data_IF_195464316555
#
_entry.id   IF_195464316555
#
_cell.length_a   1.000
_cell.length_b   1.000
_cell.length_c   1.000
_cell.angle_alpha   90.00
_cell.angle_beta   90.00
_cell.angle_gamma   90.00
#
_symmetry.space_group_name_H-M   'P 1'
#
loop_
_entity.id
_entity.type
_entity.pdbx_description
1 polymer ?
#
# COMPACT_ATOMS: atom_id res chain seq x y z
N UNK A 1 4.66 19.68 14.05
CA UNK A 1 5.31 18.61 14.88
C UNK A 1 4.18 17.40 14.37
N UNK A 2 2.91 17.61 13.87
CA UNK A 2 1.73 16.63 13.77
C UNK A 2 1.71 16.38 12.04
N UNK A 3 2.89 16.90 11.30
CA UNK A 3 3.05 16.54 9.91
C UNK A 3 3.48 15.48 9.55
N UNK A 4 3.98 14.95 10.53
CA UNK A 4 4.66 12.97 10.36
C UNK A 4 3.44 11.88 10.85
N UNK A 5 2.28 12.66 11.96
CA UNK A 5 1.51 11.41 12.12
C UNK A 5 0.45 11.07 10.69
N UNK A 6 0.04 10.03 11.34
CA UNK A 6 -0.71 9.55 10.36
C UNK A 6 -2.07 10.14 10.86
N UNK A 7 -2.61 10.27 9.40
CA UNK A 7 -4.27 11.25 9.63
C UNK A 7 -5.39 9.76 9.71
N UNK A 8 -6.39 10.34 10.59
CA UNK A 8 -7.57 9.18 9.90
C UNK A 8 -9.00 9.97 9.79
N UNK A 9 -9.49 9.79 8.73
CA UNK A 9 -10.79 10.00 8.66
C UNK A 9 -12.07 9.49 9.47
N UNK A 10 -12.52 10.29 10.09
CA UNK A 10 -14.31 9.94 10.71
C UNK A 10 -14.72 9.21 10.18
N UNK A 11 -15.05 9.21 9.11
CA UNK A 11 -16.34 8.50 7.66
C UNK A 11 -15.68 7.42 7.36
N UNK A 12 -14.09 7.00 6.92
CA UNK A 12 -13.48 6.15 6.87
C UNK A 12 -13.61 5.24 8.09
N UNK A 13 -13.64 5.68 8.87
CA UNK A 13 -13.52 4.54 10.30
C UNK A 13 -14.59 4.01 10.42
N UNK A 14 -15.61 4.79 10.71
CA UNK A 14 -17.11 4.12 10.79
C UNK A 14 -17.75 3.98 9.17
N UNK A 15 -17.02 3.57 8.05
CA UNK A 15 -17.34 2.76 6.94
C UNK A 15 -16.87 1.60 7.18
N UNK A 16 -15.43 1.22 7.98
CA UNK A 16 -14.80 0.08 8.16
C UNK A 16 -15.32 -0.47 9.37
N UNK A 17 -16.45 0.17 9.63
CA UNK A 17 -17.42 -0.70 11.26
C UNK A 17 -18.75 -1.01 10.41
N UNK A 18 -18.55 -0.41 9.25
CA UNK A 18 -20.41 -1.03 8.77
C UNK A 18 -19.61 -1.64 7.23
N UNK A 19 -18.85 -1.93 7.52
CA UNK A 19 -18.39 -2.85 5.50
C UNK A 19 -19.16 -3.47 5.30
N UNK A 20 -19.86 -4.35 5.94
CA UNK A 20 -21.11 -5.74 5.11
C UNK A 20 -22.44 -4.88 4.70
N UNK A 21 -22.51 -3.61 5.29
CA UNK A 21 -23.72 -2.62 4.33
C UNK A 21 -23.26 -1.83 3.50
N UNK A 22 -22.16 -1.78 3.34
CA UNK A 22 -21.47 -1.16 2.45
C UNK A 22 -21.99 -1.27 0.63
N UNK A 23 -22.36 -0.49 -0.05
CA UNK A 23 -22.13 -1.04 -1.93
C UNK A 23 -20.53 -1.21 -1.64
N UNK A 24 -20.10 -1.79 -2.85
CA UNK A 24 -18.39 -2.05 -3.82
C UNK A 24 -18.58 -0.18 -4.29
N UNK A 25 -18.98 0.69 -4.34
CA UNK A 25 -18.76 1.95 -4.74
C UNK A 25 -17.87 2.62 -3.08
N UNK A 26 -19.59 2.39 -1.97
CA UNK A 26 -18.92 3.22 -1.04
C UNK A 26 -17.39 2.44 -0.38
N UNK A 27 -17.33 1.09 -0.53
CA UNK A 27 -16.36 0.10 -0.19
C UNK A 27 -15.00 1.25 -0.73
N UNK A 28 -15.07 1.18 -1.98
CA UNK A 28 -14.25 1.55 -2.66
C UNK A 28 -13.47 3.10 -2.36
N UNK A 29 -14.82 4.23 -2.18
CA UNK A 29 -14.58 5.54 -1.80
C UNK A 29 -13.58 5.37 -0.62
N UNK A 30 -14.04 4.47 0.46
CA UNK A 30 -13.25 4.00 1.57
C UNK A 30 -11.70 4.03 1.74
N UNK A 31 -11.79 3.19 0.66
CA UNK A 31 -10.27 2.49 0.56
C UNK A 31 -9.94 3.70 -0.24
N UNK A 32 -10.44 4.49 -1.56
CA UNK A 32 -9.33 5.71 -2.03
C UNK A 32 -9.33 6.74 -0.68
N UNK A 33 -9.90 6.96 0.43
CA UNK A 33 -10.30 8.12 1.31
C UNK A 33 -8.44 7.51 1.86
N UNK A 34 -8.47 6.14 2.51
CA UNK A 34 -7.29 5.54 3.25
C UNK A 34 -6.09 5.33 2.43
N UNK A 35 -5.96 5.67 1.46
CA UNK A 35 -5.10 5.57 0.95
C UNK A 35 -4.49 6.64 0.17
N UNK A 36 -5.57 7.55 0.25
CA UNK A 36 -4.74 9.43 -0.26
C UNK A 36 -4.40 9.77 1.46
N UNK A 37 -4.62 9.41 2.81
CA UNK A 37 -3.88 9.33 3.73
C UNK A 37 -2.63 9.09 3.84
N UNK A 38 -2.98 7.88 3.39
CA UNK A 38 -1.41 6.91 3.77
C UNK A 38 -0.68 6.99 2.42
N UNK A 39 -1.05 7.99 1.25
CA UNK A 39 -0.03 8.58 0.50
C UNK A 39 0.74 9.96 1.37
N UNK A 40 -0.18 10.67 1.83
CA UNK A 40 0.27 11.88 2.48
C UNK A 40 1.16 11.33 3.83
N UNK A 41 0.81 10.69 4.18
CA UNK A 41 1.59 9.80 5.52
C UNK A 41 3.35 9.63 5.03
N UNK A 42 3.29 8.91 4.03
CA UNK A 42 4.48 8.20 3.59
C UNK A 42 5.05 9.59 2.58
N UNK A 43 4.69 10.46 2.33
CA UNK A 43 5.22 11.31 1.41
C UNK A 43 4.98 11.06 -0.10
N UNK A 44 4.66 10.34 -0.40
CA UNK A 44 4.44 10.71 -1.94
C UNK A 44 3.33 11.62 -2.49
N UNK A 45 4.00 11.70 -3.55
CA UNK A 45 3.45 13.27 -4.42
C UNK A 45 2.71 12.77 -5.49
N UNK A 46 3.14 11.49 -5.95
CA UNK A 46 1.96 11.15 -6.67
C UNK A 46 0.22 11.22 -6.34
N UNK A 47 -0.76 10.79 -7.67
CA UNK A 47 -2.00 10.25 -7.02
C UNK A 47 -2.40 9.10 -7.38
N UNK A 48 -2.55 8.22 -6.48
CA UNK A 48 -2.94 6.87 -6.70
C UNK A 48 -4.36 6.71 -6.72
N UNK A 49 -4.73 6.07 -7.80
CA UNK A 49 -5.99 5.48 -7.72
C UNK A 49 -6.89 4.59 -7.69
N UNK A 50 -7.43 4.20 -6.11
CA UNK A 50 -8.20 3.09 -5.77
C UNK A 50 -9.07 2.62 -6.71
N UNK A 51 -9.21 1.60 -7.41
CA UNK A 51 -10.50 0.79 -8.44
C UNK A 51 -10.55 -1.20 -7.94
N UNK A 52 -11.08 -1.26 -9.01
CA UNK A 52 -11.49 -2.59 -9.16
C UNK A 52 -11.51 -3.19 -9.76
N UNK A 53 -11.64 -4.50 -10.30
CA UNK A 53 -11.31 -5.02 -11.38
C UNK A 53 -11.30 -6.55 -11.11
N UNK A 54 -11.38 -7.46 -12.36
CA UNK A 54 -11.78 -9.14 -11.93
C UNK A 54 -10.06 -9.80 -12.81
N UNK A 55 -10.31 -11.03 -12.07
CA UNK A 55 -9.25 -11.84 -12.53
C UNK A 55 -7.72 -11.78 -11.99
N UNK A 56 -7.77 -10.91 -10.75
CA UNK A 56 -6.49 -10.71 -9.66
C UNK A 56 -6.13 -12.24 -9.32
N UNK A 57 -4.42 -12.88 -9.62
CA UNK A 57 -4.36 -13.97 -9.11
C UNK A 57 -3.68 -13.67 -7.73
N UNK A 58 -4.71 -14.55 -6.95
CA UNK A 58 -3.91 -14.81 -5.57
C UNK A 58 -3.67 -13.48 -4.84
N UNK A 59 -4.63 -12.36 -4.95
CA UNK A 59 -3.92 -11.43 -4.80
C UNK A 59 -5.90 -10.66 -3.97
N UNK A 60 -5.38 -9.85 -3.17
CA UNK A 60 -6.87 -9.16 -2.13
C UNK A 60 -6.83 -7.58 -3.57
N UNK A 61 -5.47 -7.44 -3.82
CA UNK A 61 -5.24 -6.02 -4.57
C UNK A 61 -4.14 -5.93 -4.99
N UNK A 62 -3.73 -5.10 -6.03
CA UNK A 62 -2.50 -4.93 -7.19
C UNK A 62 -1.98 -3.41 -6.91
N UNK A 63 -0.88 -3.38 -7.07
CA UNK A 63 -0.05 -2.15 -7.41
C UNK A 63 0.02 -2.05 -9.04
N UNK A 64 -0.13 -1.39 -9.46
CA UNK A 64 0.59 -0.62 -10.78
C UNK A 64 0.92 0.30 -10.86
N UNK A 65 2.62 0.36 -10.91
CA UNK A 65 3.63 1.74 -10.95
C UNK A 65 3.24 2.29 -11.94
N UNK A 66 3.22 1.75 -13.17
CA UNK A 66 3.18 2.38 -14.34
C UNK A 66 1.35 3.27 -14.19
N UNK A 67 0.30 2.61 -13.92
CA UNK A 67 -0.73 3.53 -14.21
C UNK A 67 -0.73 4.57 -12.37
N UNK A 68 -0.17 3.97 -11.78
CA UNK A 68 -0.52 4.41 -10.13
C UNK A 68 -1.95 4.34 -9.61
N UNK A 69 -1.81 3.07 -9.59
CA UNK A 69 -3.54 2.36 -9.20
C UNK A 69 -3.00 0.97 -8.72
N UNK A 70 -4.04 0.90 -7.28
CA UNK A 70 -4.34 -0.08 -6.48
C UNK A 70 -5.42 -0.67 -7.16
N UNK A 71 -5.88 -1.78 -7.60
CA UNK A 71 -7.09 -2.26 -8.04
C UNK A 71 -6.94 -3.71 -7.28
N UNK A 72 -8.46 -3.69 -6.53
CA UNK A 72 -9.01 -4.75 -6.16
C UNK A 72 -9.91 -5.57 -6.66
N UNK A 73 -9.58 -6.95 -6.45
CA UNK A 73 -10.22 -7.83 -6.95
C UNK A 73 -11.53 -7.85 -6.50
N UNK A 74 -12.86 -7.95 -7.21
CA UNK A 74 -14.05 -7.74 -7.57
C UNK A 74 -14.44 -8.28 -5.96
N UNK A 75 -14.09 -9.86 -6.15
CA UNK A 75 -14.61 -10.69 -5.56
C UNK A 75 -14.23 -10.56 -4.15
N UNK A 76 -13.21 -10.46 -3.99
CA UNK A 76 -12.44 -10.35 -2.43
C UNK A 76 -13.09 -9.27 -1.63
N UNK A 77 -13.45 -7.58 -3.07
CA UNK A 77 -14.01 -6.45 -2.16
C UNK A 77 -15.36 -7.04 -1.87
N UNK A 78 -16.28 -7.48 -2.13
CA UNK A 78 -17.60 -7.88 -2.20
C UNK A 78 -17.64 -9.03 -1.00
N UNK A 79 -16.58 -10.09 -0.89
CA UNK A 79 -16.39 -11.02 0.95
C UNK A 79 -15.47 -10.82 1.36
N UNK A 80 -14.72 -10.27 0.93
CA UNK A 80 -13.58 -10.17 2.44
C UNK A 80 -13.54 -8.85 3.38
N UNK A 81 -13.61 -9.50 4.65
CA UNK A 81 -13.68 -8.41 5.80
C UNK A 81 -12.99 -6.69 5.35
N UNK A 82 -13.32 -6.17 6.07
CA UNK A 82 -12.65 -4.66 6.06
C UNK A 82 -11.17 -4.45 6.47
N UNK A 83 -10.78 -5.42 7.47
CA UNK A 83 -9.56 -5.87 7.95
C UNK A 83 -8.60 -6.37 7.13
N UNK A 84 -9.03 -6.97 6.15
CA UNK A 84 -8.29 -8.17 5.56
C UNK A 84 -8.29 -7.29 3.83
N UNK A 85 -9.07 -6.28 3.45
CA UNK A 85 -8.54 -5.28 2.77
C UNK A 85 -7.88 -4.05 2.87
N UNK A 86 -8.66 -3.23 4.54
CA UNK A 86 -7.17 -2.40 4.44
C UNK A 86 -5.64 -3.26 4.57
N UNK A 87 -5.24 -3.99 5.32
CA UNK A 87 -4.13 -4.88 5.29
C UNK A 87 -3.71 -4.91 3.44
N UNK A 88 -4.22 -4.98 2.98
CA UNK A 88 -4.22 -5.44 1.23
C UNK A 88 -3.27 -4.03 0.98
N UNK A 89 -4.70 -2.62 1.11
CA UNK A 89 -4.67 -2.03 0.61
C UNK A 89 -3.25 -0.58 1.35
N UNK A 90 -3.01 -0.78 2.81
CA UNK A 90 -2.03 -0.75 3.29
C UNK A 90 -0.34 -0.99 2.57
N UNK A 91 -0.14 -2.32 2.36
CA UNK A 91 0.84 -3.04 1.73
C UNK A 91 0.96 -2.41 0.64
N UNK A 92 0.18 -2.44 -0.41
CA UNK A 92 0.31 -2.06 -1.98
C UNK A 92 0.83 -0.60 -2.25
N UNK A 93 0.03 0.45 -0.91
CA UNK A 93 0.23 1.63 -0.32
C UNK A 93 2.19 1.69 -0.38
N UNK A 94 2.53 0.67 0.63
CA UNK A 94 3.71 1.00 0.82
C UNK A 94 4.40 0.55 -0.67
N UNK A 95 4.64 -0.50 -1.26
CA UNK A 95 5.20 -1.13 -2.50
C UNK A 95 4.92 0.73 -3.32
N UNK A 96 3.84 1.12 -3.62
CA UNK A 96 3.80 3.17 -3.93
C UNK A 96 4.72 3.70 -3.63
N UNK A 97 5.21 3.68 -2.00
CA UNK A 97 6.24 4.27 -1.78
C UNK A 97 7.64 3.58 -1.96
N UNK A 98 8.10 2.52 -1.78
CA UNK A 98 9.30 1.81 -2.45
C UNK A 98 9.18 2.57 -4.09
N UNK A 99 8.23 2.30 -4.49
CA UNK A 99 8.80 2.69 -6.19
C UNK A 99 8.90 4.30 -6.15
N UNK A 100 8.31 5.15 -6.03
CA UNK A 100 8.80 6.84 -5.35
C UNK A 100 10.38 6.66 -5.46
N UNK A 101 10.39 5.82 -4.25
CA UNK A 101 12.06 6.04 -3.78
C UNK A 101 13.21 5.65 -4.69
N UNK A 102 12.51 4.91 -5.45
CA UNK A 102 13.55 4.09 -6.66
C UNK A 102 13.56 5.05 -7.89
N UNK A 103 12.14 5.81 -8.31
CA UNK A 103 12.64 6.85 -9.13
C UNK A 103 13.49 8.26 -8.46
N UNK A 104 13.33 8.26 -7.29
CA UNK A 104 14.23 9.61 -6.59
C UNK A 104 15.57 9.02 -7.00
N UNK A 105 15.47 7.65 -5.84
CA UNK A 105 17.00 7.02 -6.15
C UNK A 105 17.79 7.43 -7.44
N UNK A 106 17.26 7.33 -8.47
CA UNK A 106 17.85 7.73 -9.77
C UNK A 106 18.45 8.60 -10.90
N UNK A 107 17.60 10.04 -9.74
CA UNK A 107 17.98 10.82 -9.98
C UNK A 107 19.23 11.80 -9.08
N UNK A 108 19.17 11.23 -7.99
CA UNK A 108 20.48 11.20 -6.94
C UNK A 108 21.94 11.38 -7.08
N UNK A 109 22.73 11.67 -6.23
CA UNK A 109 24.20 11.90 -6.57
C UNK A 109 24.61 10.76 -6.00
N UNK A 110 25.88 9.81 -6.90
CA UNK A 110 26.23 8.77 -6.60
C UNK A 110 27.20 8.69 -5.43
N UNK A 111 27.25 9.61 -4.80
CA UNK A 111 28.15 10.38 -3.31
C UNK A 111 26.65 9.47 -1.94
N UNK A 112 25.59 9.87 -2.82
CA UNK A 112 24.61 8.92 -1.19
C UNK A 112 24.17 7.55 -1.77
N UNK A 113 24.74 6.83 -2.80
CA UNK A 113 24.50 5.70 -2.85
C UNK A 113 25.20 4.60 -1.84
N UNK A 114 26.14 5.40 -0.94
CA UNK A 114 26.95 4.29 -0.12
C UNK A 114 26.23 4.60 1.96
N UNK A 115 25.06 5.29 1.56
CA UNK A 115 24.03 5.15 2.77
C UNK A 115 23.47 4.40 2.98
N UNK A 116 23.26 3.85 3.99
CA UNK A 116 22.20 2.75 4.37
C UNK A 116 21.04 2.44 3.88
N UNK A 117 20.25 4.00 3.82
CA UNK A 117 18.96 3.97 3.33
C UNK A 117 19.23 3.53 1.55
N UNK A 118 19.98 4.38 1.18
CA UNK A 118 20.12 4.14 -0.68
C UNK A 118 20.46 2.76 -0.96
N UNK A 119 20.99 2.17 0.29
CA UNK A 119 21.53 0.36 -0.40
C UNK A 119 20.26 -0.29 -0.44
N UNK A 120 19.16 0.12 0.39
CA UNK A 120 17.74 -0.40 1.04
C UNK A 120 17.34 -0.43 -0.78
N UNK A 121 16.95 1.29 -0.82
CA UNK A 121 16.27 1.68 -2.31
C UNK A 121 17.46 1.14 -3.49
N UNK A 122 18.27 1.01 -3.92
CA UNK A 122 19.05 0.05 -4.66
C UNK A 122 18.94 -1.61 -4.68
N UNK A 123 18.78 -2.16 -3.53
CA UNK A 123 17.81 -3.24 -3.67
C UNK A 123 16.61 -3.35 -3.82
N UNK A 124 15.68 -2.67 -3.39
CA UNK A 124 14.49 -2.26 -4.15
C UNK A 124 13.86 -2.14 -5.88
N UNK A 125 15.42 -1.51 -6.14
CA UNK A 125 15.02 -1.16 -7.57
C UNK A 125 15.84 -2.67 -8.43
N UNK A 126 16.67 -3.39 -8.08
CA UNK A 126 16.92 -4.75 -8.50
C UNK A 126 16.03 -5.81 -8.32
N UNK A 127 15.24 -5.80 -6.69
CA UNK A 127 14.56 -6.50 -7.09
C UNK A 127 12.64 -5.91 -8.03
N UNK A 128 12.85 -5.18 -8.25
CA UNK A 128 11.61 -4.51 -9.37
C UNK A 128 11.59 -4.98 -10.61
N UNK A 129 13.15 -4.79 -11.12
CA UNK A 129 13.40 -5.18 -12.59
C UNK A 129 13.61 -6.53 -13.01
N UNK A 130 13.63 -7.91 -11.79
CA UNK A 130 13.74 -9.05 -11.62
C UNK A 130 12.81 -9.75 -11.77
N UNK A 131 12.29 -10.46 -12.79
CA UNK A 131 11.17 -11.56 -12.49
C UNK A 131 11.49 -12.60 -11.67
N UNK A 132 10.92 -12.58 -10.67
CA UNK A 132 11.02 -13.92 -9.70
C UNK A 132 9.43 -14.75 -9.75
N UNK A 133 9.93 -15.78 -10.60
CA UNK A 133 8.60 -16.99 -10.67
C UNK A 133 8.40 -17.82 -9.20
N UNK A 134 9.65 -17.73 -8.32
CA UNK A 134 9.15 -19.05 -7.17
C UNK A 134 8.50 -18.36 -6.38
N UNK A 135 7.63 -18.47 -5.66
CA UNK A 135 6.53 -18.06 -4.49
C UNK A 135 7.97 -17.79 -3.27
N UNK A 136 8.44 -18.74 -2.83
CA UNK A 136 9.55 -18.76 -2.03
C UNK A 136 10.35 -17.04 -1.72
N UNK A 137 11.23 -17.40 -3.04
CA UNK A 137 11.88 -16.39 -3.28
C UNK A 137 11.21 -15.12 -3.24
N UNK A 138 9.96 -14.88 -3.80
CA UNK A 138 9.11 -13.54 -4.12
C UNK A 138 9.02 -12.92 -2.92
N UNK A 139 8.35 -13.93 -2.06
CA UNK A 139 7.89 -13.05 -0.57
C UNK A 139 9.32 -12.92 0.00
N UNK A 140 10.18 -13.48 0.27
CA UNK A 140 11.63 -13.01 1.10
C UNK A 140 12.12 -11.94 0.20
N UNK A 141 11.81 -11.61 -1.07
CA UNK A 141 12.25 -10.04 -1.10
C UNK A 141 12.20 -8.95 -0.21
N UNK A 142 13.22 -8.15 -0.21
CA UNK A 142 13.24 -7.36 0.86
C UNK A 142 11.69 -5.96 0.34
N UNK A 143 11.67 -5.96 -0.76
CA UNK A 143 10.38 -4.66 -0.68
C UNK A 143 9.17 -5.62 -0.21
N UNK A 144 8.93 -6.69 -0.88
CA UNK A 144 7.72 -7.75 0.41
C UNK A 144 8.13 -7.69 1.34
N UNK A 145 8.73 -7.72 2.56
CA UNK A 145 9.39 -7.90 3.29
C UNK A 145 8.70 -6.84 4.23
N UNK A 146 9.72 -5.97 3.50
CA UNK A 146 9.20 -4.75 4.08
C UNK A 146 7.90 -3.66 3.91
N UNK A 147 6.93 -4.30 2.98
CA UNK A 147 5.42 -4.09 2.91
C UNK A 147 5.12 -4.81 3.92
N UNK A 148 4.94 -5.69 3.85
CA UNK A 148 4.25 -7.08 4.88
C UNK A 148 4.45 -6.27 6.32
N UNK A 149 5.32 -6.04 6.65
CA UNK A 149 5.87 -5.10 7.95
C UNK A 149 5.13 -3.85 7.98
N UNK A 150 4.99 -2.66 7.20
CA UNK A 150 4.41 -1.48 7.32
C UNK A 150 3.04 -2.00 7.68
N UNK A 151 2.40 -2.92 6.51
CA UNK A 151 0.85 -2.93 6.60
C UNK A 151 0.37 -3.89 8.31
N UNK A 152 1.58 -4.46 8.70
CA UNK A 152 1.28 -4.79 9.81
C UNK A 152 1.09 -3.57 10.98
N UNK A 153 2.41 -3.05 10.89
CA UNK A 153 2.23 -2.32 11.96
C UNK A 153 0.95 -0.67 11.45
N UNK A 154 1.02 -0.54 10.41
CA UNK A 154 -0.37 0.72 9.95
C UNK A 154 -1.61 0.00 10.50
N UNK A 155 -1.69 -1.34 10.19
CA UNK A 155 -2.94 -1.72 10.35
C UNK A 155 -3.03 -2.05 11.72
N UNK A 156 -2.38 -2.16 12.68
CA UNK A 156 -2.76 -2.17 14.24
C UNK A 156 -2.75 -0.64 14.85
N UNK A 157 -2.45 0.40 14.08
CA UNK A 157 -2.99 1.90 14.73
C UNK A 157 -3.93 1.94 14.13
N UNK A 158 -4.50 1.81 12.83
CA UNK A 158 -6.00 1.41 12.69
C UNK A 158 -7.39 1.04 13.60
N UNK A 159 -6.82 -0.33 13.73
CA UNK A 159 -7.57 -0.91 14.56
C UNK A 159 -7.54 -0.06 16.16
N UNK A 160 -6.06 0.06 16.74
CA UNK A 160 -6.01 1.27 17.88
C UNK A 160 -7.39 2.26 17.54
N UNK A 161 -7.69 3.34 16.61
CA UNK A 161 -8.42 3.67 16.49
C UNK A 161 -9.69 3.37 16.35
N UNK A 162 -10.14 2.67 15.84
CA UNK A 162 -11.42 1.64 15.45
C UNK A 162 -11.64 1.37 16.93
N UNK A 163 -11.17 0.86 17.77
CA UNK A 163 -11.96 0.36 19.36
C UNK A 163 -12.13 1.72 20.18
N UNK A 164 -11.85 2.83 19.52
CA UNK A 164 -12.04 3.96 20.30
C UNK A 164 -13.44 4.57 19.66
#
# INVERSE_FOLDING_TARGET
TDVYMRKYDEKSLESLHNWSKLTRKEKLNSLQTVCNNERDYLGISARIKVGAGSHLTHAYCQYNNKSKEITFDISQLDHASSTTLLEALLHSSYHAYEYALVESYDTMSSDYNKLFDYRVIATYKKEFSTKVTNKAKYYNQINESNARSYATDALQDYQNKLKK
#
